data_IF_785937872270
#
_entry.id   IF_785937872270
#
_cell.length_a   1.000
_cell.length_b   1.000
_cell.length_c   1.000
_cell.angle_alpha   90.00
_cell.angle_beta   90.00
_cell.angle_gamma   90.00
#
_symmetry.space_group_name_H-M   'P 1'
#
loop_
_entity.id
_entity.type
_entity.pdbx_description
1 polymer ?
#
# COMPACT_ATOMS: atom_id res chain seq x y z
N UNK A 1 23.14 -1.21 7.92
CA UNK A 1 24.12 -0.61 6.88
C UNK A 1 24.92 -1.70 6.30
N UNK A 2 24.56 -2.18 5.44
CA UNK A 2 24.86 -3.53 4.50
C UNK A 2 26.08 -3.33 4.28
N UNK A 3 27.40 -3.07 4.05
CA UNK A 3 28.32 -3.44 3.89
C UNK A 3 28.93 -4.14 3.05
N UNK A 4 28.80 -3.82 1.73
CA UNK A 4 29.44 -4.60 0.23
C UNK A 4 30.75 -3.84 0.56
N UNK A 5 31.69 -4.96 0.78
CA UNK A 5 33.26 -5.20 0.50
C UNK A 5 33.50 -5.45 -0.24
N UNK A 6 33.84 -4.70 -1.62
CA UNK A 6 34.43 -5.47 -2.66
C UNK A 6 36.44 -5.19 -2.08
N UNK A 7 36.87 -6.15 -1.62
CA UNK A 7 38.01 -6.17 -1.02
C UNK A 7 39.08 -5.81 -2.74
N UNK A 8 39.24 -4.57 -2.87
CA UNK A 8 40.00 -4.70 -3.83
C UNK A 8 40.99 -3.39 -3.39
N UNK A 9 41.96 -2.52 -3.05
CA UNK A 9 42.88 -1.21 -3.12
C UNK A 9 43.53 -1.45 -4.09
N UNK A 10 42.81 -1.17 -5.26
CA UNK A 10 43.42 -1.02 -6.04
C UNK A 10 43.19 0.77 -7.14
N UNK A 11 44.05 1.11 -7.52
CA UNK A 11 43.46 2.91 -7.73
C UNK A 11 43.69 2.38 -8.77
N UNK A 12 42.33 2.79 -9.37
CA UNK A 12 42.05 2.51 -10.98
C UNK A 12 42.67 4.02 -11.49
N UNK A 13 43.41 3.94 -12.35
CA UNK A 13 44.17 4.83 -13.15
C UNK A 13 42.97 4.90 -13.76
N UNK A 14 42.10 5.77 -14.32
CA UNK A 14 41.30 5.80 -15.58
C UNK A 14 42.17 6.70 -17.10
N UNK A 15 42.27 5.91 -18.27
CA UNK A 15 42.40 6.08 -19.35
C UNK A 15 41.71 7.48 -19.52
N UNK A 16 42.52 8.31 -20.41
CA UNK A 16 41.87 9.62 -21.37
C UNK A 16 40.65 9.13 -21.70
N UNK A 17 39.49 9.85 -22.13
CA UNK A 17 38.78 9.60 -22.83
C UNK A 17 38.96 9.16 -24.05
N UNK A 18 39.72 10.11 -24.88
CA UNK A 18 40.00 9.64 -26.10
C UNK A 18 40.61 8.95 -26.73
N UNK A 19 40.98 8.01 -26.25
CA UNK A 19 41.28 6.48 -26.52
C UNK A 19 39.97 5.17 -26.71
N UNK A 20 39.37 5.24 -25.78
CA UNK A 20 37.86 4.59 -25.75
C UNK A 20 36.67 4.39 -26.60
N UNK A 21 36.46 5.12 -27.17
CA UNK A 21 35.99 5.11 -28.48
C UNK A 21 36.14 4.27 -29.72
N UNK A 22 37.17 3.80 -29.91
CA UNK A 22 37.95 2.89 -31.45
C UNK A 22 37.90 1.32 -30.71
N UNK A 23 36.14 0.80 -31.04
CA UNK A 23 36.19 -0.63 -30.80
C UNK A 23 36.75 -1.08 -31.77
N UNK A 24 38.23 -2.19 -32.04
CA UNK A 24 38.48 -2.56 -32.49
C UNK A 24 38.20 -4.42 -33.21
N UNK A 25 38.48 -4.86 -34.56
CA UNK A 25 37.39 -5.83 -34.94
C UNK A 25 38.04 -6.69 -33.96
N UNK A 26 39.59 -7.05 -33.03
CA UNK A 26 39.91 -8.07 -32.19
C UNK A 26 38.86 -7.92 -30.83
N UNK A 27 38.54 -6.96 -30.57
CA UNK A 27 37.48 -6.12 -29.31
C UNK A 27 35.94 -6.70 -29.56
N UNK A 28 35.59 -7.12 -30.69
CA UNK A 28 34.57 -6.98 -30.90
C UNK A 28 34.55 -8.87 -30.60
N UNK A 29 35.08 -9.28 -31.62
CA UNK A 29 35.61 -10.92 -31.68
C UNK A 29 35.89 -11.61 -30.46
N UNK A 30 36.60 -10.84 -29.37
CA UNK A 30 36.97 -11.24 -27.89
C UNK A 30 35.81 -11.17 -27.20
N UNK A 31 34.66 -10.26 -27.06
CA UNK A 31 33.67 -9.95 -26.51
C UNK A 31 32.64 -11.12 -26.90
N UNK A 32 32.15 -11.16 -28.43
CA UNK A 32 31.59 -12.37 -29.03
C UNK A 32 31.82 -13.64 -28.68
N UNK A 33 32.83 -14.32 -28.37
CA UNK A 33 33.51 -15.39 -27.87
C UNK A 33 33.29 -15.65 -26.76
N UNK A 34 33.26 -14.32 -25.75
CA UNK A 34 33.25 -14.51 -24.50
C UNK A 34 31.03 -14.25 -24.16
N UNK A 35 30.52 -14.12 -25.10
CA UNK A 35 29.28 -14.09 -24.94
C UNK A 35 28.78 -15.46 -25.64
N UNK A 36 29.37 -16.42 -26.31
CA UNK A 36 29.20 -17.64 -26.93
C UNK A 36 30.06 -18.90 -26.19
N UNK A 37 30.88 -18.79 -24.86
CA UNK A 37 31.32 -19.42 -24.26
C UNK A 37 30.71 -19.01 -22.47
N UNK A 38 30.23 -17.92 -22.73
CA UNK A 38 29.29 -17.80 -21.37
C UNK A 38 28.35 -18.75 -21.03
N UNK A 39 28.21 -19.59 -19.83
CA UNK A 39 26.97 -20.73 -19.74
C UNK A 39 25.71 -20.05 -19.07
N UNK A 40 24.43 -20.10 -19.44
CA UNK A 40 23.15 -19.52 -19.48
C UNK A 40 22.99 -19.95 -18.21
N UNK A 41 23.23 -20.54 -17.39
CA UNK A 41 23.44 -21.34 -16.11
C UNK A 41 24.39 -20.50 -15.06
N UNK A 42 25.86 -20.05 -15.22
CA UNK A 42 26.25 -19.34 -14.83
C UNK A 42 26.33 -17.68 -14.79
N UNK A 43 25.67 -17.74 -16.24
CA UNK A 43 24.86 -16.11 -15.79
C UNK A 43 23.41 -15.78 -14.71
N UNK A 44 22.90 -16.94 -14.70
CA UNK A 44 21.84 -17.21 -13.54
C UNK A 44 22.44 -17.15 -12.07
N UNK A 45 23.65 -17.27 -12.08
CA UNK A 45 24.06 -17.28 -10.39
C UNK A 45 24.06 -15.87 -9.90
N UNK A 46 24.42 -15.01 -10.61
CA UNK A 46 25.14 -13.64 -10.07
C UNK A 46 23.72 -12.42 -9.76
N UNK A 47 22.66 -12.81 -9.81
CA UNK A 47 21.43 -11.86 -9.37
C UNK A 47 21.06 -12.18 -7.80
N UNK A 48 21.95 -12.20 -7.07
CA UNK A 48 22.06 -12.43 -5.40
C UNK A 48 21.04 -11.60 -4.64
N UNK A 49 20.30 -10.49 -5.80
CA UNK A 49 19.54 -9.62 -5.32
C UNK A 49 18.21 -10.21 -5.34
N UNK A 50 17.10 -10.44 -4.20
CA UNK A 50 15.81 -10.85 -4.70
C UNK A 50 14.85 -9.65 -5.24
N UNK A 51 13.95 -9.88 -6.40
CA UNK A 51 13.82 -8.81 -7.24
C UNK A 51 12.53 -8.22 -5.65
N UNK A 52 11.96 -9.04 -5.35
CA UNK A 52 11.61 -8.56 -3.61
C UNK A 52 12.45 -7.60 -3.13
N UNK A 53 13.58 -7.73 -3.26
CA UNK A 53 14.55 -6.18 -2.60
C UNK A 53 14.51 -5.30 -3.52
N UNK A 54 14.39 -5.10 -4.65
CA UNK A 54 14.59 -4.14 -5.83
C UNK A 54 13.40 -3.71 -6.17
N UNK A 55 11.77 -4.30 -5.47
CA UNK A 55 10.75 -3.46 -5.57
C UNK A 55 10.60 -2.50 -5.08
N UNK A 56 9.90 -1.64 -5.84
CA UNK A 56 9.56 -0.05 -5.05
C UNK A 56 8.38 -0.01 -4.61
N UNK A 57 8.34 -0.47 -3.11
CA UNK A 57 7.25 -0.09 -2.42
C UNK A 57 6.85 1.11 -1.92
N UNK A 58 6.99 2.57 -2.30
CA UNK A 58 6.81 3.67 -1.95
C UNK A 58 7.33 3.86 -0.60
N UNK A 59 7.14 3.35 -0.10
CA UNK A 59 7.91 3.25 1.57
C UNK A 59 7.58 1.93 2.65
N UNK A 60 8.57 1.53 3.35
CA UNK A 60 8.36 0.34 4.37
C UNK A 60 7.52 0.38 5.63
N UNK A 61 6.41 0.02 5.57
CA UNK A 61 5.36 0.16 6.96
C UNK A 61 6.05 -0.33 7.58
N UNK A 62 6.62 -0.94 8.14
CA UNK A 62 6.92 -1.91 9.16
C UNK A 62 8.09 -0.90 10.03
N UNK A 63 9.05 -0.10 9.08
CA UNK A 63 9.67 0.77 9.74
C UNK A 63 8.97 2.15 10.21
N UNK A 64 7.93 2.63 9.60
CA UNK A 64 6.93 3.60 9.59
C UNK A 64 6.31 3.23 11.09
N UNK A 65 5.91 2.05 11.35
CA UNK A 65 5.12 1.73 12.39
C UNK A 65 6.19 1.75 13.53
N UNK A 66 7.25 1.19 13.36
CA UNK A 66 8.59 1.44 14.57
C UNK A 66 8.57 2.80 15.16
N UNK A 67 8.72 3.65 14.06
CA UNK A 67 8.83 5.01 14.16
C UNK A 67 7.68 5.99 15.37
N UNK A 68 6.60 5.17 14.63
CA UNK A 68 5.59 6.20 15.11
C UNK A 68 5.29 5.24 16.53
N UNK A 69 5.51 4.06 17.03
CA UNK A 69 5.30 3.22 18.41
C UNK A 69 6.62 4.05 19.37
N UNK A 70 8.06 3.79 18.61
CA UNK A 70 8.89 4.63 19.24
C UNK A 70 8.73 6.30 19.34
N UNK A 71 7.70 7.00 18.92
CA UNK A 71 7.74 8.46 19.54
C UNK A 71 6.65 8.39 19.88
N UNK A 72 5.41 8.16 19.91
CA UNK A 72 4.90 7.47 21.11
C UNK A 72 5.15 7.41 22.26
N UNK A 73 5.78 6.15 22.44
CA UNK A 73 6.52 5.83 23.39
C UNK A 73 7.19 7.36 24.53
N UNK A 74 8.03 7.59 23.82
CA UNK A 74 8.84 8.51 24.15
C UNK A 74 7.80 10.19 24.69
N UNK A 75 6.55 10.38 23.85
CA UNK A 75 6.41 11.71 23.68
C UNK A 75 4.71 11.98 23.96
N UNK A 76 4.13 10.79 24.46
CA UNK A 76 2.71 11.04 25.11
C UNK A 76 2.34 11.31 25.85
N UNK A 77 4.04 11.23 27.22
CA UNK A 77 3.90 11.52 28.64
C UNK A 77 3.72 10.08 29.53
N UNK A 78 3.50 10.18 30.83
CA UNK A 78 2.52 9.13 31.46
C UNK A 78 1.55 9.34 32.10
N UNK A 79 0.78 10.66 31.83
CA UNK A 79 -0.53 10.52 32.25
C UNK A 79 -1.90 9.22 31.80
N UNK A 80 -2.67 9.26 32.15
CA UNK A 80 -3.83 8.40 31.59
C UNK A 80 -4.55 8.73 30.90
N UNK A 81 -5.08 8.17 29.68
CA UNK A 81 -6.34 8.27 28.85
C UNK A 81 -7.21 7.36 28.87
N UNK A 82 -8.48 8.01 28.04
CA UNK A 82 -9.70 7.06 28.17
C UNK A 82 -9.89 6.48 26.60
N UNK A 83 -9.82 4.85 26.39
CA UNK A 83 -9.66 4.55 25.33
C UNK A 83 -10.93 3.82 25.18
N UNK A 84 -12.10 4.19 24.78
CA UNK A 84 -13.23 2.95 24.11
C UNK A 84 -13.73 2.48 25.50
N UNK A 85 -13.91 3.49 26.75
CA UNK A 85 -13.91 3.30 28.48
C UNK A 85 -13.28 2.79 29.01
N UNK A 86 -11.75 2.61 28.73
CA UNK A 86 -11.12 2.44 29.34
C UNK A 86 -9.68 2.63 29.80
N UNK A 87 -9.34 3.47 30.78
CA UNK A 87 -8.35 4.43 31.17
C UNK A 87 -7.13 3.20 31.00
N UNK A 88 -6.02 3.77 30.12
CA UNK A 88 -4.91 3.21 30.00
C UNK A 88 -3.47 4.55 30.03
N UNK A 89 -2.74 3.98 30.11
CA UNK A 89 -1.51 5.19 30.59
C UNK A 89 -1.30 5.45 28.66
N UNK A 90 -1.18 6.66 28.49
CA UNK A 90 -0.82 7.94 27.26
C UNK A 90 0.30 7.27 26.38
N UNK A 91 1.04 6.26 27.07
CA UNK A 91 2.48 5.92 26.12
C UNK A 91 2.35 4.68 26.05
N UNK A 92 1.28 3.57 26.23
CA UNK A 92 0.73 2.32 26.36
C UNK A 92 0.83 2.08 24.89
N UNK A 93 1.25 0.72 24.72
CA UNK A 93 0.80 0.06 23.48
C UNK A 93 -0.31 0.27 22.93
N UNK A 94 -1.57 0.23 24.09
CA UNK A 94 -3.15 0.45 23.25
C UNK A 94 -3.16 1.68 22.64
N UNK A 95 -2.86 2.65 23.65
CA UNK A 95 -3.15 4.50 23.21
C UNK A 95 -2.64 4.61 22.13
N UNK A 96 -1.07 4.26 21.91
CA UNK A 96 -0.49 4.57 20.27
C UNK A 96 -1.07 3.65 19.05
N UNK A 97 -1.68 2.36 19.41
CA UNK A 97 -2.64 2.03 18.67
C UNK A 97 -3.77 2.69 18.35
N UNK A 98 -4.37 2.96 18.63
CA UNK A 98 -5.81 3.74 19.12
C UNK A 98 -5.56 4.96 18.31
N UNK A 99 -4.76 5.98 18.81
CA UNK A 99 -4.06 6.93 17.94
C UNK A 99 -3.93 6.38 16.39
N UNK A 100 -2.95 5.55 15.93
CA UNK A 100 -2.72 5.30 14.80
C UNK A 100 -3.89 4.61 13.85
N UNK A 101 -4.76 4.16 14.28
CA UNK A 101 -6.34 4.09 13.96
C UNK A 101 -6.81 5.14 13.68
N UNK A 102 -7.27 5.87 14.64
CA UNK A 102 -7.91 6.97 14.81
C UNK A 102 -7.28 7.85 13.27
N UNK A 103 -5.85 8.37 13.33
CA UNK A 103 -5.37 9.03 12.07
C UNK A 103 -5.49 8.41 10.61
N UNK A 104 -5.19 7.36 10.87
CA UNK A 104 -5.58 6.87 9.57
C UNK A 104 -7.20 6.31 9.45
N UNK A 105 -8.13 6.37 10.32
CA UNK A 105 -9.77 7.20 9.80
C UNK A 105 -9.11 8.72 9.48
N UNK A 106 -9.08 9.36 9.98
CA UNK A 106 -8.92 11.02 9.58
C UNK A 106 -8.36 11.26 8.06
N UNK A 107 -7.34 10.26 7.87
CA UNK A 107 -6.85 10.26 6.44
C UNK A 107 -7.56 9.87 5.59
N UNK A 108 -8.51 8.67 5.77
CA UNK A 108 -9.40 7.83 4.62
C UNK A 108 -10.70 9.15 4.74
N UNK A 109 -11.43 10.02 5.60
CA UNK A 109 -12.64 10.52 5.54
C UNK A 109 -11.71 11.57 5.44
N UNK A 110 -11.25 12.48 5.78
CA UNK A 110 -10.38 14.03 5.65
C UNK A 110 -9.49 13.78 4.42
N UNK A 111 -8.74 13.54 3.84
CA UNK A 111 -7.40 13.34 3.16
C UNK A 111 -5.86 13.47 4.13
N UNK A 112 -4.87 14.27 3.33
CA UNK A 112 -3.79 13.87 3.81
C UNK A 112 -3.19 15.21 4.61
N UNK A 113 -4.22 16.32 3.92
CA UNK A 113 -3.82 17.46 4.72
C UNK A 113 -4.11 18.46 6.00
N UNK A 114 -3.57 17.73 6.80
CA UNK A 114 -3.58 18.33 7.93
C UNK A 114 -3.93 19.67 8.37
N UNK A 115 -3.28 20.50 7.80
CA UNK A 115 -3.44 21.92 7.93
C UNK A 115 -5.31 22.27 7.41
N UNK A 116 -5.46 21.68 6.52
CA UNK A 116 -6.46 22.09 5.57
C UNK A 116 -7.77 20.97 6.41
N UNK A 117 -7.61 20.24 7.00
CA UNK A 117 -8.56 19.18 8.02
C UNK A 117 -8.66 19.88 9.37
N UNK A 118 -7.73 20.58 10.07
CA UNK A 118 -8.03 21.33 10.97
C UNK A 118 -8.79 22.96 11.25
N UNK A 119 -8.17 23.22 9.75
CA UNK A 119 -8.86 24.49 9.39
C UNK A 119 -10.46 24.34 9.17
N UNK A 120 -11.07 23.41 8.90
CA UNK A 120 -12.31 23.06 8.81
C UNK A 120 -12.80 22.09 9.57
N UNK A 121 -12.25 22.00 10.91
CA UNK A 121 -12.93 20.95 11.84
C UNK A 121 -12.90 21.60 13.36
N UNK A 122 -13.71 20.98 14.37
CA UNK A 122 -14.22 21.35 15.64
C UNK A 122 -12.47 21.06 15.95
N UNK A 123 -12.61 22.14 17.58
CA UNK A 123 -11.52 22.18 18.65
C UNK A 123 -10.95 20.89 18.65
N UNK A 124 -11.30 19.98 19.14
CA UNK A 124 -11.27 18.69 19.36
C UNK A 124 -10.14 17.72 18.38
N UNK A 125 -10.58 17.91 17.57
CA UNK A 125 -9.69 16.49 16.02
C UNK A 125 -8.70 17.99 15.98
N UNK A 126 -8.73 19.45 16.01
CA UNK A 126 -7.72 20.46 15.83
C UNK A 126 -6.65 19.51 16.90
N UNK A 127 -6.94 19.75 17.89
CA UNK A 127 -5.97 19.52 19.41
C UNK A 127 -5.39 18.29 18.96
N UNK A 128 -5.82 16.75 18.54
CA UNK A 128 -5.56 15.68 18.13
C UNK A 128 -4.58 16.05 17.19
N UNK A 129 -4.89 16.50 16.29
CA UNK A 129 -3.67 16.52 14.98
C UNK A 129 -2.59 17.53 15.42
N UNK A 130 -2.55 18.73 16.37
CA UNK A 130 -1.58 19.31 16.96
C UNK A 130 -0.71 18.47 17.55
N UNK A 131 -0.99 18.03 18.57
CA UNK A 131 -1.19 16.89 19.62
C UNK A 131 -0.05 15.54 18.44
N UNK A 132 -0.78 15.37 17.81
CA UNK A 132 -0.24 14.05 16.51
C UNK A 132 1.24 14.58 15.86
N UNK A 133 1.37 15.84 15.32
CA UNK A 133 2.57 16.28 15.03
C UNK A 133 3.59 16.61 16.51
N UNK A 134 3.06 17.03 17.47
CA UNK A 134 3.90 16.82 18.21
C UNK A 134 4.78 15.46 18.65
N UNK A 135 3.79 14.73 18.86
CA UNK A 135 4.26 12.97 19.56
C UNK A 135 4.92 12.25 18.59
N UNK A 136 4.21 12.33 17.02
CA UNK A 136 4.62 11.35 15.89
C UNK A 136 5.40 11.77 15.49
N UNK A 137 5.69 13.46 15.18
CA UNK A 137 6.35 14.41 14.16
C UNK A 137 5.74 13.92 12.46
N UNK A 138 4.54 13.93 13.01
CA UNK A 138 3.19 13.61 11.78
C UNK A 138 3.32 14.88 10.65
N UNK A 139 3.81 14.39 9.37
CA UNK A 139 4.02 15.88 8.34
C UNK A 139 3.25 15.31 7.16
N UNK A 140 2.75 16.39 6.11
CA UNK A 140 2.03 17.03 5.41
C UNK A 140 2.88 16.82 3.86
N UNK A 141 4.15 16.53 4.08
CA UNK A 141 5.38 16.66 2.68
C UNK A 141 4.58 15.97 1.74
N UNK A 142 4.55 16.58 0.16
CA UNK A 142 4.51 16.19 -0.50
C UNK A 142 5.13 15.20 -1.34
N UNK A 143 6.42 14.95 -0.55
CA UNK A 143 7.35 14.22 -1.13
C UNK A 143 7.89 13.40 0.12
N UNK A 144 7.35 12.61 1.03
CA UNK A 144 7.78 12.53 2.42
C UNK A 144 9.25 11.36 2.40
N UNK A 145 10.19 11.78 3.17
CA UNK A 145 11.49 10.55 2.85
C UNK A 145 11.01 9.72 3.79
N UNK A 146 12.18 8.64 4.09
CA UNK A 146 11.67 7.06 4.13
C UNK A 146 11.25 7.37 5.75
N UNK A 147 11.36 8.46 6.42
CA UNK A 147 10.91 8.85 8.55
C UNK A 147 10.06 9.10 8.27
N UNK A 148 9.56 9.78 7.54
CA UNK A 148 8.44 10.43 7.70
C UNK A 148 7.13 10.02 7.82
N UNK A 149 5.95 10.10 8.47
CA UNK A 149 5.19 9.96 9.40
C UNK A 149 3.93 10.30 8.77
N UNK A 150 3.26 10.10 7.78
CA UNK A 150 2.24 10.65 7.28
C UNK A 150 0.89 9.99 7.46
N UNK A 151 -0.51 10.80 7.23
CA UNK A 151 -1.26 10.43 7.43
C UNK A 151 -1.61 9.00 6.53
N UNK A 152 -1.25 9.30 4.98
CA UNK A 152 -1.34 7.81 4.25
C UNK A 152 -0.77 6.99 4.15
N UNK A 153 0.33 7.10 5.00
CA UNK A 153 1.36 5.96 5.54
C UNK A 153 0.72 5.19 6.58
N UNK A 154 -0.14 6.20 7.39
CA UNK A 154 -1.08 5.47 8.91
C UNK A 154 -2.30 4.34 7.91
N UNK A 155 -2.92 4.96 6.73
CA UNK A 155 -4.17 4.22 6.20
C UNK A 155 -3.22 2.74 5.72
N UNK A 156 -2.24 2.99 4.80
CA UNK A 156 -1.72 1.59 4.55
C UNK A 156 -1.35 0.45 5.49
N UNK A 157 -1.05 0.83 6.98
CA UNK A 157 -0.06 0.20 8.02
C UNK A 157 -2.01 -0.01 8.64
N UNK A 158 -2.79 0.51 8.77
CA UNK A 158 -4.35 0.10 9.25
C UNK A 158 -5.02 -0.40 8.33
N UNK A 159 -4.98 -0.83 7.12
CA UNK A 159 -5.40 -1.50 6.42
C UNK A 159 -6.86 -2.07 6.66
N UNK A 160 -6.22 -2.89 7.36
CA UNK A 160 -7.32 -4.15 7.92
C UNK A 160 -8.12 -3.61 8.90
N UNK A 161 -7.74 -3.03 9.89
CA UNK A 161 -8.89 -2.29 10.61
C UNK A 161 -9.76 -1.34 9.85
N UNK A 162 -9.64 -0.61 8.99
CA UNK A 162 -10.10 0.67 7.93
C UNK A 162 -10.99 -0.51 7.35
N UNK A 163 -10.99 -1.09 6.69
CA UNK A 163 -11.54 -2.11 5.88
C UNK A 163 -12.97 -2.35 6.44
N UNK A 164 -12.45 -3.27 8.14
CA UNK A 164 -13.21 -3.60 8.98
C UNK A 164 -14.49 -3.03 9.47
N UNK A 165 -14.19 -1.42 9.77
CA UNK A 165 -14.70 -0.52 9.87
C UNK A 165 -15.46 -0.06 9.29
N UNK A 166 -15.15 0.23 7.66
CA UNK A 166 -16.21 0.28 6.52
C UNK A 166 -16.91 -0.55 6.66
N UNK A 167 -16.82 -2.02 6.59
CA UNK A 167 -17.21 -3.47 6.22
C UNK A 167 -19.07 -3.06 7.72
N UNK A 168 -18.39 -3.06 8.54
CA UNK A 168 -19.77 -2.98 9.89
C UNK A 168 -20.62 -1.61 9.75
N UNK A 169 -19.72 -0.76 9.10
CA UNK A 169 -20.81 0.46 8.83
C UNK A 169 -20.38 1.74 10.68
N UNK A 170 -19.16 1.58 10.58
CA UNK A 170 -18.62 2.15 11.59
C UNK A 170 -18.49 3.78 11.26
N UNK A 171 -17.80 3.58 9.56
CA UNK A 171 -17.34 4.69 9.11
C UNK A 171 -17.69 4.00 7.46
N UNK A 172 -18.04 5.30 6.85
CA UNK A 172 -18.55 5.79 5.96
C UNK A 172 -17.57 6.74 5.17
N UNK A 173 -16.88 6.05 3.49
CA UNK A 173 -15.68 6.58 3.28
C UNK A 173 -16.48 7.16 2.07
N UNK A 174 -15.65 8.03 1.43
CA UNK A 174 -16.08 9.14 0.23
C UNK A 174 -16.97 7.91 -0.59
N UNK A 175 -15.87 7.18 -1.12
CA UNK A 175 -16.71 6.34 -2.03
C UNK A 175 -17.87 5.56 -1.07
N UNK A 176 -18.88 5.24 -1.93
CA UNK A 176 -19.81 3.89 -1.02
C UNK A 176 -20.45 3.04 -2.25
N UNK A 177 -20.78 2.10 -2.16
CA UNK A 177 -21.76 1.64 -2.94
C UNK A 177 -22.43 2.03 -3.90
N UNK A 178 -23.31 3.65 -3.43
CA UNK A 178 -23.96 4.16 -4.37
C UNK A 178 -23.39 5.41 -4.87
N UNK A 179 -22.08 5.65 -4.68
CA UNK A 179 -21.47 6.11 -5.55
C UNK A 179 -20.82 5.26 -6.76
N UNK A 180 -20.66 3.76 -6.77
CA UNK A 180 -20.84 3.36 -7.21
C UNK A 180 -21.95 2.46 -8.36
N UNK A 181 -22.82 3.45 -8.35
CA UNK A 181 -23.81 2.94 -8.75
C UNK A 181 -25.14 2.15 -8.64
N UNK A 182 -24.68 1.33 -7.30
CA UNK A 182 -25.46 0.07 -7.04
C UNK A 182 -25.82 0.29 -5.28
N UNK A 183 -27.21 -0.29 -5.00
CA UNK A 183 -27.49 -0.30 -3.76
C UNK A 183 -26.28 -0.64 -2.80
N UNK A 184 -26.66 -0.20 -1.29
CA UNK A 184 -25.52 -1.12 -0.31
C UNK A 184 -25.48 -2.29 -0.13
N UNK A 185 -26.31 -3.39 -0.73
CA UNK A 185 -26.42 -4.89 -0.43
C UNK A 185 -25.83 -5.45 -1.35
N UNK A 186 -25.28 -4.96 -2.95
CA UNK A 186 -24.97 -5.37 -3.53
C UNK A 186 -23.41 -5.34 -4.11
N UNK A 187 -22.68 -3.90 -3.34
CA UNK A 187 -21.87 -3.88 -3.29
C UNK A 187 -21.21 -4.49 -1.75
N UNK A 188 -19.50 -5.40 -1.64
CA UNK A 188 -19.07 -5.62 -0.67
C UNK A 188 -18.59 -4.02 0.04
N UNK A 189 -19.21 -4.01 1.29
CA UNK A 189 -18.59 -2.36 1.58
C UNK A 189 -17.27 -2.10 1.70
N UNK A 190 -16.20 -2.67 2.27
CA UNK A 190 -15.10 -3.06 2.22
C UNK A 190 -14.45 -2.49 1.35
N UNK A 191 -14.69 -2.92 0.14
CA UNK A 191 -14.11 -2.79 -1.16
C UNK A 191 -13.85 -1.38 -1.41
N UNK A 192 -15.08 -0.79 -0.85
CA UNK A 192 -15.25 1.12 -1.00
C UNK A 192 -13.63 1.44 -0.11
N UNK A 193 -13.25 0.51 0.55
CA UNK A 193 -11.69 1.28 1.12
C UNK A 193 -10.87 1.75 0.35
N UNK A 194 -10.08 3.52 0.33
CA UNK A 194 -9.07 3.41 -0.83
C UNK A 194 -7.75 2.69 -0.50
N UNK A 195 -7.95 1.89 0.69
CA UNK A 195 -6.70 0.73 0.75
C UNK A 195 -7.17 -0.22 0.60
N UNK A 196 -7.80 -0.88 0.27
CA UNK A 196 -8.35 -2.35 -0.30
C UNK A 196 -7.48 -3.03 -1.02
N UNK A 197 -6.79 -2.59 -1.97
CA UNK A 197 -6.00 -3.47 -2.53
C UNK A 197 -4.73 -4.22 -1.82
N UNK A 198 -4.48 -3.42 -0.81
CA UNK A 198 -3.70 -4.08 0.02
C UNK A 198 -4.27 -5.34 0.33
N UNK A 199 -5.09 -5.61 0.99
CA UNK A 199 -5.96 -6.97 1.62
C UNK A 199 -6.27 -7.95 0.08
N UNK A 200 -5.65 -7.83 -0.68
CA UNK A 200 -5.76 -8.65 -1.85
C UNK A 200 -4.88 -9.76 -1.84
N UNK A 201 -5.34 -11.18 -1.53
CA UNK A 201 -4.08 -11.96 -1.76
C UNK A 201 -3.70 -12.14 -2.83
N UNK A 202 -2.38 -13.11 -2.82
CA UNK A 202 -2.02 -13.67 -3.98
C UNK A 202 -2.61 -14.73 -4.56
N UNK A 203 -2.35 -14.87 -6.23
CA UNK A 203 -3.02 -15.86 -6.80
C UNK A 203 -3.59 -17.56 -6.36
N UNK A 204 -2.31 -17.62 -5.42
CA UNK A 204 -1.90 -19.32 -5.35
C UNK A 204 -3.23 -19.49 -4.23
N UNK A 205 -3.81 -18.58 -3.29
CA UNK A 205 -4.68 -18.87 -2.36
C UNK A 205 -6.30 -19.17 -2.92
N UNK A 206 -6.27 -18.29 -3.94
CA UNK A 206 -7.61 -18.89 -4.69
C UNK A 206 -8.07 -20.39 -5.52
N UNK A 207 -9.33 -20.39 -5.12
CA UNK A 207 -9.54 -22.06 -6.25
C UNK A 207 -9.69 -21.55 -7.47
N UNK A 208 -10.07 -20.21 -7.74
CA UNK A 208 -9.82 -19.23 -9.14
C UNK A 208 -8.67 -18.80 -9.17
N UNK A 209 -7.80 -18.67 -10.13
CA UNK A 209 -7.40 -17.12 -10.03
C UNK A 209 -8.40 -16.17 -10.82
N UNK A 210 -8.43 -16.24 -11.53
CA UNK A 210 -9.62 -15.36 -12.45
C UNK A 210 -10.87 -14.56 -11.25
N UNK A 211 -11.26 -15.54 -10.00
CA UNK A 211 -11.23 -14.40 -9.04
C UNK A 211 -10.82 -12.95 -8.45
N UNK A 212 -9.54 -13.65 -8.30
CA UNK A 212 -8.70 -12.55 -7.92
C UNK A 212 -8.87 -11.59 -8.86
N UNK A 213 -8.03 -11.69 -9.98
CA UNK A 213 -8.08 -11.09 -10.68
C UNK A 213 -9.61 -9.68 -11.25
N UNK A 214 -10.91 -10.92 -10.87
CA UNK A 214 -11.81 -9.53 -10.96
C UNK A 214 -11.97 -8.77 -9.71
N UNK A 215 -11.63 -9.07 -8.56
CA UNK A 215 -11.81 -8.18 -7.61
C UNK A 215 -10.76 -7.40 -7.59
N UNK A 216 -9.45 -7.36 -8.30
CA UNK A 216 -8.17 -6.42 -8.30
C UNK A 216 -9.42 -5.60 -9.64
N UNK A 217 -9.46 -5.74 -10.43
CA UNK A 217 -10.40 -4.99 -11.91
C UNK A 217 -11.54 -4.51 -10.63
N UNK A 218 -12.23 -5.09 -10.04
CA UNK A 218 -13.39 -4.27 -9.71
C UNK A 218 -13.16 -3.25 -8.13
N UNK A 219 -11.97 -3.08 -7.46
CA UNK A 219 -11.54 -2.39 -6.89
C UNK A 219 -10.81 -1.38 -7.33
N UNK A 220 -9.92 -1.56 -8.97
CA UNK A 220 -9.09 -0.42 -9.57
C UNK A 220 -10.58 0.78 -10.35
N UNK A 221 -11.78 -0.07 -10.66
CA UNK A 221 -12.80 0.85 -10.94
C UNK A 221 -13.24 1.73 -9.84
N UNK A 222 -13.38 1.39 -8.46
CA UNK A 222 -13.48 1.71 -7.26
C UNK A 222 -12.04 3.35 -7.28
N UNK A 223 -10.85 2.90 -7.75
CA UNK A 223 -9.96 3.82 -7.45
C UNK A 223 -9.86 4.72 -8.65
N UNK A 224 -10.41 4.64 -9.75
CA UNK A 224 -10.86 5.47 -11.14
C UNK A 224 -12.33 6.78 -10.52
N UNK A 225 -13.22 6.03 -9.44
CA UNK A 225 -13.90 7.20 -9.04
C UNK A 225 -13.06 7.72 -8.16
N UNK A 226 -12.81 7.05 -6.82
CA UNK A 226 -12.10 8.14 -5.87
C UNK A 226 -11.35 9.08 -6.94
N UNK A 227 -10.20 8.64 -7.86
CA UNK A 227 -9.18 9.68 -8.26
C UNK A 227 -9.98 10.58 -9.05
N UNK A 228 -11.14 10.79 -9.53
CA UNK A 228 -12.07 11.51 -10.04
C UNK A 228 -12.73 12.52 -8.90
N UNK A 229 -13.19 12.23 -7.95
CA UNK A 229 -13.83 12.80 -6.77
C UNK A 229 -12.11 13.98 -6.27
N UNK A 230 -11.26 13.24 -6.18
CA UNK A 230 -10.00 14.15 -5.51
C UNK A 230 -9.26 15.02 -6.20
N UNK A 231 -9.12 14.26 -7.69
CA UNK A 231 -8.65 15.21 -8.78
C UNK A 231 -9.82 15.85 -9.83
N UNK A 232 -10.70 16.60 -9.87
CA UNK A 232 -11.66 16.42 -10.45
C UNK A 232 -11.27 17.43 -11.53
N UNK A 233 -10.22 18.34 -11.50
CA UNK A 233 -9.37 19.47 -12.64
C UNK A 233 -8.65 18.39 -13.38
N UNK A 234 -8.12 17.09 -13.41
CA UNK A 234 -6.65 16.80 -14.00
C UNK A 234 -6.85 15.22 -13.11
N UNK A 235 -7.67 14.14 -13.63
CA UNK A 235 -7.65 12.64 -13.02
C UNK A 235 -6.60 12.00 -13.77
N UNK A 236 -6.29 11.48 -13.02
CA UNK A 236 -4.96 9.95 -13.10
C UNK A 236 -5.31 9.30 -14.39
N UNK A 237 -4.38 9.35 -15.23
CA UNK A 237 -4.14 8.23 -16.57
C UNK A 237 -4.29 6.78 -15.86
N UNK A 238 -4.92 5.96 -17.10
CA UNK A 238 -4.80 4.62 -16.53
C UNK A 238 -3.95 3.74 -16.45
N UNK A 239 -2.47 4.26 -16.86
CA UNK A 239 -1.03 3.67 -16.40
C UNK A 239 -0.86 3.88 -14.82
N UNK A 240 -1.20 5.06 -14.41
CA UNK A 240 -0.94 5.81 -13.13
C UNK A 240 -1.99 4.48 -12.19
N UNK A 241 -3.41 4.80 -12.27
CA UNK A 241 -3.75 3.93 -11.57
C UNK A 241 -3.48 2.76 -11.36
N UNK A 242 -3.29 2.08 -12.54
CA UNK A 242 -2.74 0.65 -12.64
C UNK A 242 -1.46 0.31 -12.02
N UNK A 243 -0.45 1.41 -12.16
CA UNK A 243 0.87 2.01 -11.18
C UNK A 243 0.42 1.82 -9.58
N UNK A 244 -0.39 2.77 -9.12
CA UNK A 244 -0.90 2.83 -7.82
C UNK A 244 -1.43 1.38 -7.09
N UNK A 245 -2.20 0.61 -8.48
CA UNK A 245 -2.67 -0.36 -7.71
C UNK A 245 -1.69 -2.00 -7.21
N UNK A 246 -0.91 -2.09 -8.10
CA UNK A 246 0.09 -2.71 -8.50
C UNK A 246 0.85 -2.89 -6.87
N UNK A 247 1.59 -1.79 -6.87
CA UNK A 247 2.10 -1.20 -5.52
C UNK A 247 1.53 -1.60 -4.30
N UNK A 248 0.18 -1.46 -4.45
CA UNK A 248 -0.87 -1.76 -3.16
C UNK A 248 -1.36 -3.15 -3.05
N UNK A 249 -1.35 -4.02 -3.99
CA UNK A 249 -1.83 -5.46 -3.91
C UNK A 249 -0.27 -6.09 -4.01
N UNK A 250 1.21 -5.78 -4.45
CA UNK A 250 2.19 -6.39 -4.36
C UNK A 250 2.73 -5.94 -2.78
N UNK A 251 2.32 -4.98 -2.21
CA UNK A 251 2.82 -4.87 -0.36
C UNK A 251 3.22 -5.84 0.08
N UNK A 252 4.32 -5.67 0.55
CA UNK A 252 4.36 -7.51 1.45
C UNK A 252 3.61 -7.35 2.94
N UNK A 253 3.89 -6.50 3.17
CA UNK A 253 3.31 -5.71 5.09
C UNK A 253 2.52 -6.49 5.29
N UNK A 254 1.09 -6.61 4.89
CA UNK A 254 -0.08 -7.68 5.18
C UNK A 254 0.46 -9.09 4.49
N UNK A 255 0.65 -9.96 5.83
CA UNK A 255 1.18 -11.29 5.36
C UNK A 255 -0.33 -12.14 4.92
N UNK A 256 -0.18 -12.90 3.76
CA UNK A 256 -1.19 -13.77 3.38
C UNK A 256 -2.62 -14.08 4.04
N UNK A 257 -2.18 -14.91 4.77
CA UNK A 257 -3.10 -15.54 6.10
C UNK A 257 -4.15 -14.16 6.74
N UNK A 258 -3.27 -12.99 7.30
CA UNK A 258 -4.16 -11.96 7.69
C UNK A 258 -4.93 -11.20 6.44
N UNK A 259 -4.72 -10.84 5.57
CA UNK A 259 -5.68 -10.90 4.36
C UNK A 259 -6.83 -11.71 4.20
N UNK A 260 -6.47 -13.14 4.06
CA UNK A 260 -7.61 -13.98 3.82
C UNK A 260 -8.30 -13.62 5.24
N UNK A 261 -8.40 -13.84 6.15
CA UNK A 261 -8.46 -13.74 7.67
C UNK A 261 -9.57 -12.30 7.71
N UNK A 262 -9.32 -10.89 7.20
CA UNK A 262 -10.03 -9.94 7.13
C UNK A 262 -11.33 -9.98 5.83
N UNK A 263 -10.81 -10.82 4.18
CA UNK A 263 -11.82 -10.75 3.18
C UNK A 263 -12.83 -11.68 4.21
N UNK A 264 -12.51 -12.97 4.51
CA UNK A 264 -13.88 -13.51 5.05
C UNK A 264 -14.21 -12.95 6.42
N UNK A 265 -13.66 -12.45 7.43
CA UNK A 265 -14.47 -11.13 7.99
C UNK A 265 -15.81 -10.37 7.70
N UNK A 266 -14.90 -9.82 6.39
CA UNK A 266 -15.96 -8.85 5.89
C UNK A 266 -16.89 -9.77 4.85
N UNK A 267 -16.82 -10.63 4.77
CA UNK A 267 -18.08 -11.90 4.06
C UNK A 267 -17.79 -11.43 2.26
N UNK A 268 -16.88 -11.16 1.80
CA UNK A 268 -15.92 -10.83 0.88
C UNK A 268 -16.02 -11.67 -0.15
N UNK A 269 -15.64 -12.95 0.33
CA UNK A 269 -14.67 -14.24 -0.11
C UNK A 269 -15.20 -15.30 1.06
N UNK A 270 -15.31 -16.06 0.66
CA UNK A 270 -15.50 -17.27 1.12
C UNK A 270 -14.47 -18.47 0.88
N UNK A 271 -14.93 -19.68 2.01
CA UNK A 271 -13.44 -20.69 2.14
C UNK A 271 -14.41 -21.97 1.01
N UNK A 272 -13.35 -22.10 -0.08
CA UNK A 272 -13.76 -23.03 -1.18
C UNK A 272 -13.22 -24.64 -0.33
N UNK A 273 -13.14 -25.78 -1.50
CA UNK A 273 -12.41 -26.95 -1.14
C UNK A 273 -11.08 -26.46 -0.83
N UNK A 274 -10.15 -27.63 -0.22
CA UNK A 274 -8.97 -27.64 -0.25
C UNK A 274 -8.16 -26.10 0.74
N UNK A 275 -8.92 -25.62 1.56
CA UNK A 275 -8.31 -24.48 2.04
C UNK A 275 -8.56 -23.35 1.44
N UNK A 276 -8.82 -23.20 0.11
CA UNK A 276 -8.57 -22.32 -0.67
C UNK A 276 -9.77 -21.10 -0.68
N UNK A 277 -10.09 -20.24 -0.92
CA UNK A 277 -10.77 -18.97 -1.08
C UNK A 277 -11.39 -19.03 -2.10
N UNK A 278 -12.56 -18.43 -2.65
CA UNK A 278 -13.50 -18.00 -3.64
C UNK A 278 -14.50 -16.27 -3.11
N UNK A 279 -14.79 -15.92 -4.48
CA UNK A 279 -15.22 -14.74 -4.46
C UNK A 279 -16.81 -15.17 -3.43
N UNK A 280 -17.39 -14.29 -2.85
CA UNK A 280 -18.64 -14.78 -2.26
C UNK A 280 -19.63 -14.34 -3.27
N UNK A 281 -20.62 -15.34 -3.14
CA UNK A 281 -21.36 -15.59 -4.15
C UNK A 281 -22.76 -14.28 -3.89
N UNK A 282 -22.43 -13.58 -2.86
CA UNK A 282 -23.92 -12.24 -2.14
C UNK A 282 -22.90 -11.07 -3.62
N UNK A 283 -21.50 -11.05 -3.85
CA UNK A 283 -21.08 -10.03 -4.55
C UNK A 283 -20.51 -10.49 -5.50
N UNK A 284 -20.33 -11.92 -6.27
CA UNK A 284 -19.75 -12.26 -7.58
C UNK A 284 -20.46 -11.69 -8.64
N UNK A 285 -21.35 -11.38 -9.04
CA UNK A 285 -22.23 -10.62 -9.98
C UNK A 285 -21.76 -9.17 -9.89
N UNK A 286 -21.60 -8.58 -8.69
CA UNK A 286 -20.98 -7.09 -8.99
C UNK A 286 -20.11 -6.97 -9.02
N UNK A 287 -19.08 -7.26 -8.52
CA UNK A 287 -17.87 -7.77 -8.66
C UNK A 287 -17.42 -7.70 -10.47
N UNK A 288 -18.10 -8.85 -10.78
CA UNK A 288 -18.05 -8.83 -12.35
C UNK A 288 -18.63 -7.72 -13.37
N UNK A 289 -19.71 -7.13 -12.90
CA UNK A 289 -20.11 -6.14 -13.19
C UNK A 289 -19.01 -4.59 -13.20
N UNK A 290 -18.22 -4.56 -12.14
CA UNK A 290 -17.14 -3.65 -11.96
C UNK A 290 -16.43 -3.78 -12.79
N UNK A 291 -15.68 -5.34 -12.53
CA UNK A 291 -14.36 -5.38 -13.31
C UNK A 291 -14.59 -4.91 -15.02
N UNK A 292 -15.62 -5.25 -15.34
CA UNK A 292 -16.08 -4.87 -16.50
C UNK A 292 -15.83 -3.42 -16.83
N UNK A 293 -16.43 -2.32 -16.35
CA UNK A 293 -16.15 -1.23 -15.95
C UNK A 293 -15.22 -0.70 -16.48
N UNK A 294 -14.19 -1.45 -15.45
CA UNK A 294 -12.88 -1.00 -15.80
C UNK A 294 -11.85 -1.57 -16.98
N UNK A 295 -12.33 -2.70 -17.35
CA UNK A 295 -11.57 -3.41 -18.71
C UNK A 295 -12.20 -2.17 -19.63
N UNK A 296 -13.47 -1.87 -19.86
CA UNK A 296 -14.42 -0.94 -20.62
C UNK A 296 -12.97 0.67 -20.73
N UNK A 297 -13.11 0.85 -19.32
CA UNK A 297 -12.02 1.96 -19.29
C UNK A 297 -10.42 2.10 -19.79
N UNK A 298 -10.27 0.96 -19.94
CA UNK A 298 -8.94 0.67 -20.22
C UNK A 298 -8.82 0.26 -21.70
N UNK A 299 -10.03 -0.29 -22.18
CA UNK A 299 -9.45 -0.22 -23.58
C UNK A 299 -9.86 -1.83 -23.64
N UNK A 300 -10.32 -2.67 -23.08
CA UNK A 300 -10.05 -4.17 -23.24
C UNK A 300 -11.71 -4.68 -23.10
#
# INVERSE_FOLDING_TARGET
TLTLKRNTTEEYKMAPKTEVNKVTTEEITAATTMLEVMDLEEMSIALTIDVNDMAYEGFDPARIWALFVKRGKANNGTGNITVAGKVIAANSDDAIIADGNTLATIALLRGSKTSKIAGKSGENLKNLLERAKRSYSLTTSSSPGNNDITLLRMTAIFTSSLVIQVHTGKIVPTITPETLGYSSTRVPKGLCCSVFGSLIPSADVWEDATDRDTMMRAWMWHQRVFDQIINPNKPSSKEKLSSYAGIQIGNSFHKTATRVKVLLQCEIVQKAAGGKIKTSTAYSVTLNELAAKWLAFIGE
#
